data_IF_978402992496
#
_entry.id   IF_978402992496
#
_cell.length_a   1.000
_cell.length_b   1.000
_cell.length_c   1.000
_cell.angle_alpha   90.00
_cell.angle_beta   90.00
_cell.angle_gamma   90.00
#
_symmetry.space_group_name_H-M   'P 1'
#
loop_
_entity.id
_entity.type
_entity.pdbx_description
1 polymer ?
#
# COMPACT_ATOMS: atom_id res chain seq x y z
N UNK A 1 -8.00 3.55 -20.86
CA UNK A 1 -8.73 3.30 -19.57
C UNK A 1 -9.00 4.54 -19.60
N UNK A 2 -10.84 4.93 -19.12
CA UNK A 2 -11.10 6.38 -18.76
C UNK A 2 -11.39 6.67 -17.28
N UNK A 3 -10.75 7.21 -16.45
CA UNK A 3 -10.47 7.42 -15.32
C UNK A 3 -11.88 8.47 -14.75
N UNK A 4 -13.07 8.06 -14.24
CA UNK A 4 -13.80 8.95 -14.24
C UNK A 4 -14.14 9.33 -12.58
N UNK A 5 -13.78 10.59 -12.46
CA UNK A 5 -13.16 11.53 -10.92
C UNK A 5 -14.83 11.27 -10.25
N UNK A 6 -15.85 10.74 -10.88
CA UNK A 6 -16.83 11.14 -9.83
C UNK A 6 -17.48 9.88 -8.86
N UNK A 7 -17.35 8.85 -8.84
CA UNK A 7 -17.14 7.20 -7.78
C UNK A 7 -16.28 8.11 -6.37
N UNK A 8 -15.64 8.82 -6.19
CA UNK A 8 -14.69 8.76 -5.14
C UNK A 8 -15.45 9.47 -3.69
N UNK A 9 -16.77 9.57 -3.70
CA UNK A 9 -17.27 9.32 -2.36
C UNK A 9 -17.48 8.26 -1.88
N UNK A 10 -18.23 7.58 -2.85
CA UNK A 10 -19.43 6.13 -2.74
C UNK A 10 -17.75 5.25 -2.51
N UNK A 11 -16.91 5.52 -3.10
CA UNK A 11 -15.60 3.86 -2.90
C UNK A 11 -15.02 3.99 -1.59
N UNK A 12 -14.95 5.79 -0.90
CA UNK A 12 -14.06 5.76 0.63
C UNK A 12 -15.02 4.87 1.48
N UNK A 13 -15.98 4.87 1.14
CA UNK A 13 -17.30 3.86 2.24
C UNK A 13 -15.92 2.41 2.53
N UNK A 14 -15.60 1.86 0.86
CA UNK A 14 -15.55 0.23 1.02
C UNK A 14 -14.21 0.04 0.67
N UNK A 15 -12.98 1.38 1.37
CA UNK A 15 -12.10 0.97 1.53
C UNK A 15 -11.53 0.42 2.37
N UNK A 16 -11.82 0.51 3.63
CA UNK A 16 -11.96 -0.49 4.82
C UNK A 16 -11.80 -1.89 4.69
N UNK A 17 -13.34 -2.49 3.74
CA UNK A 17 -13.65 -3.60 3.40
C UNK A 17 -12.79 -4.63 2.42
N UNK A 18 -12.16 -3.73 1.88
CA UNK A 18 -11.08 -4.09 0.79
C UNK A 18 -10.04 -4.64 1.90
N UNK A 19 -9.72 -3.71 2.82
CA UNK A 19 -8.49 -3.67 4.29
C UNK A 19 -8.66 -5.25 4.63
N UNK A 20 -10.03 -5.61 4.85
CA UNK A 20 -10.75 -6.63 5.85
C UNK A 20 -10.27 -7.91 5.18
N UNK A 21 -10.86 -7.67 3.49
CA UNK A 21 -10.88 -8.58 2.87
C UNK A 21 -8.66 -9.10 2.81
N UNK A 22 -8.34 -8.38 2.21
CA UNK A 22 -6.94 -8.80 2.70
C UNK A 22 -6.35 -9.50 3.96
N UNK A 23 -6.41 -9.20 5.36
CA UNK A 23 -6.58 -9.60 6.52
C UNK A 23 -7.03 -11.27 6.16
N UNK A 24 -8.22 -11.33 6.40
CA UNK A 24 -9.20 -12.21 6.65
C UNK A 24 -9.36 -13.36 5.33
N UNK A 25 -9.56 -13.11 3.90
CA UNK A 25 -9.62 -13.60 3.05
C UNK A 25 -8.93 -14.71 2.50
N UNK A 26 -9.41 -15.69 1.68
CA UNK A 26 -8.27 -16.81 1.19
C UNK A 26 -7.16 -16.40 0.39
N UNK A 27 -6.37 -17.07 -0.77
CA UNK A 27 -5.22 -16.47 -0.77
C UNK A 27 -5.74 -15.77 -2.53
N UNK A 28 -6.65 -16.73 -3.30
CA UNK A 28 -7.34 -15.76 -4.07
C UNK A 28 -8.23 -14.74 -4.01
N UNK A 29 -8.74 -14.74 -2.96
CA UNK A 29 -9.56 -13.48 -2.09
C UNK A 29 -8.78 -12.01 -2.48
N UNK A 30 -7.34 -12.51 -1.74
CA UNK A 30 -6.51 -11.96 -1.68
C UNK A 30 -5.71 -11.27 -3.14
N UNK A 31 -5.78 -11.65 -3.78
CA UNK A 31 -4.84 -11.78 -5.05
C UNK A 31 -5.53 -11.08 -5.95
N UNK A 32 -7.09 -10.96 -5.79
CA UNK A 32 -8.00 -10.72 -6.72
C UNK A 32 -8.37 -8.76 -5.85
N UNK A 33 -8.14 -8.55 -4.59
CA UNK A 33 -8.69 -7.63 -3.86
C UNK A 33 -7.45 -6.54 -4.34
N UNK A 34 -6.14 -7.24 -4.05
CA UNK A 34 -4.73 -6.46 -4.33
C UNK A 34 -5.01 -6.00 -5.69
N UNK A 35 -5.27 -6.69 -6.97
CA UNK A 35 -5.54 -6.41 -8.57
C UNK A 35 -6.18 -4.84 -8.27
N UNK A 36 -7.38 -4.54 -7.73
CA UNK A 36 -8.02 -3.34 -7.20
C UNK A 36 -7.36 -2.63 -6.90
N UNK A 37 -6.99 -2.69 -5.71
CA UNK A 37 -5.78 -1.42 -5.22
C UNK A 37 -4.63 -0.97 -5.64
N UNK A 38 -3.89 -2.16 -6.21
CA UNK A 38 -2.90 -1.63 -7.30
C UNK A 38 -3.47 -0.63 -8.46
N UNK A 39 -4.72 -0.96 -8.85
CA UNK A 39 -4.73 0.12 -9.56
C UNK A 39 -5.92 1.38 -9.30
N UNK A 40 -6.57 0.69 -7.88
CA UNK A 40 -6.77 2.50 -7.24
C UNK A 40 -5.37 3.38 -6.74
N UNK A 41 -4.63 2.61 -6.17
CA UNK A 41 -3.14 3.01 -5.76
C UNK A 41 -2.45 4.32 -6.89
N UNK A 42 -2.52 3.53 -8.49
CA UNK A 42 -1.90 3.65 -9.35
C UNK A 42 -2.24 5.59 -9.61
N UNK A 43 -3.48 5.48 -9.06
CA UNK A 43 -4.25 7.17 -9.46
C UNK A 43 -3.92 7.96 -8.00
N UNK A 44 -3.04 8.96 -8.44
CA UNK A 44 -2.64 9.79 -6.98
C UNK A 44 -3.80 10.73 -6.41
N UNK A 45 -5.26 10.80 -7.16
CA UNK A 45 -6.43 11.28 -7.03
C UNK A 45 -6.68 10.48 -5.47
N UNK A 46 -6.56 9.10 -5.94
CA UNK A 46 -6.64 8.11 -5.13
C UNK A 46 -5.79 7.58 -3.05
N UNK A 47 -4.78 8.04 -3.44
CA UNK A 47 -3.71 8.30 -2.07
C UNK A 47 -4.24 8.52 -1.34
N UNK A 48 -4.85 9.99 -1.02
CA UNK A 48 -5.66 10.19 0.35
C UNK A 48 -6.31 9.82 0.98
N UNK A 49 -7.42 9.39 0.42
CA UNK A 49 -8.39 8.07 0.60
C UNK A 49 -8.10 6.41 0.77
N UNK A 50 -7.10 6.13 0.27
CA UNK A 50 -6.36 5.20 0.42
C UNK A 50 -5.66 4.84 1.68
N UNK A 51 -4.81 6.15 1.91
CA UNK A 51 -4.07 6.43 3.18
C UNK A 51 -4.70 6.86 4.43
N UNK A 52 -5.87 7.47 4.49
CA UNK A 52 -6.69 7.67 5.58
C UNK A 52 -7.88 7.07 5.55
N UNK A 53 -8.06 5.72 5.03
CA UNK A 53 -8.85 4.78 5.56
C UNK A 53 -8.41 4.10 6.48
N UNK A 54 -9.31 3.19 7.24
CA UNK A 54 -9.31 2.73 8.11
C UNK A 54 -8.83 0.90 7.82
N UNK A 55 -7.73 0.81 8.56
CA UNK A 55 -7.09 -0.41 8.22
C UNK A 55 -6.75 -1.30 9.46
N UNK A 56 -7.00 -2.16 9.55
CA UNK A 56 -6.47 -3.43 10.54
C UNK A 56 -5.17 -3.52 10.53
N UNK A 57 -4.56 -3.56 11.72
CA UNK A 57 -3.14 -3.53 12.36
C UNK A 57 -2.53 -4.71 11.93
N UNK A 58 -2.67 -6.00 11.86
CA UNK A 58 -2.41 -6.91 11.06
C UNK A 58 -2.67 -7.01 9.38
N UNK A 59 -2.80 -6.04 8.87
CA UNK A 59 -2.57 -6.04 7.44
C UNK A 59 -0.91 -5.76 7.40
N UNK A 60 -0.10 -5.37 8.10
CA UNK A 60 1.12 -4.94 7.83
C UNK A 60 1.90 -6.66 7.71
N UNK A 61 1.32 -7.53 8.09
CA UNK A 61 1.62 -9.34 8.03
C UNK A 61 1.80 -9.93 6.78
N UNK A 62 1.03 -8.75 5.58
CA UNK A 62 1.27 -9.01 4.03
C UNK A 62 2.78 -8.75 3.63
N UNK A 63 3.91 -8.34 4.14
CA UNK A 63 4.75 -8.12 3.94
C UNK A 63 5.41 -8.93 4.39
N UNK A 64 5.63 -10.14 5.22
CA UNK A 64 5.79 -11.47 5.82
C UNK A 64 6.66 -11.56 4.33
N UNK A 65 8.17 -12.36 4.78
CA UNK A 65 8.56 -12.94 4.46
C UNK A 65 8.34 -14.27 3.52
N UNK A 66 7.08 -15.04 4.24
CA UNK A 66 6.59 -16.43 4.41
C UNK A 66 5.56 -15.86 3.83
N UNK A 67 4.93 -14.67 3.10
CA UNK A 67 3.95 -14.24 2.27
C UNK A 67 3.77 -15.07 0.99
N UNK A 68 2.76 -15.64 0.42
CA UNK A 68 2.35 -15.90 -0.71
C UNK A 68 3.31 -15.33 -2.00
N UNK A 69 4.04 -15.43 -2.95
CA UNK A 69 4.45 -14.57 -4.40
C UNK A 69 4.16 -13.33 -4.48
N UNK A 70 2.81 -13.71 -5.04
CA UNK A 70 2.18 -13.23 -5.60
C UNK A 70 1.60 -12.14 -4.70
N UNK A 71 0.73 -12.09 -3.98
CA UNK A 71 0.34 -11.36 -2.74
C UNK A 71 1.36 -10.37 -2.48
N UNK A 72 2.74 -10.77 -2.07
CA UNK A 72 3.51 -9.98 -1.95
C UNK A 72 3.97 -8.73 -2.67
N UNK A 73 4.31 -9.37 -3.96
CA UNK A 73 4.99 -8.67 -5.20
C UNK A 73 3.75 -7.29 -5.47
N UNK A 74 2.52 -7.81 -5.35
CA UNK A 74 0.62 -6.83 -5.28
C UNK A 74 1.20 -5.78 -4.20
N UNK A 75 1.43 -6.51 -2.69
CA UNK A 75 1.55 -5.36 -2.03
C UNK A 75 2.38 -4.60 -1.55
N UNK A 76 3.56 -4.81 -2.64
CA UNK A 76 4.71 -4.03 -2.75
C UNK A 76 4.52 -2.86 -3.62
N UNK A 77 3.97 -3.38 -4.71
CA UNK A 77 4.11 -2.70 -5.63
C UNK A 77 2.42 -1.48 -4.78
N UNK A 78 1.64 -1.60 -4.53
CA UNK A 78 0.21 -1.01 -3.61
C UNK A 78 0.89 0.05 -2.95
N UNK A 79 1.74 -0.13 -1.77
CA UNK A 79 2.59 0.76 -1.09
C UNK A 79 3.48 1.18 -1.83
N UNK A 80 4.11 0.94 -2.80
CA UNK A 80 5.37 1.96 -3.69
C UNK A 80 4.61 3.25 -4.32
N UNK A 81 2.98 2.38 -4.61
CA UNK A 81 2.60 3.59 -5.54
C UNK A 81 2.09 4.64 -4.38
N UNK A 82 1.89 4.57 -3.41
CA UNK A 82 1.20 5.32 -2.65
C UNK A 82 1.87 6.50 -2.13
N UNK A 83 3.70 5.29 -1.95
CA UNK A 83 4.68 6.04 -1.12
C UNK A 83 5.03 7.56 -1.86
N UNK A 84 5.13 7.04 -3.92
CA UNK A 84 5.87 7.78 -4.38
C UNK A 84 4.50 9.03 -4.84
N UNK A 85 2.85 8.47 -4.45
CA UNK A 85 1.97 9.74 -5.03
C UNK A 85 2.00 10.63 -3.53
N UNK A 86 2.31 9.64 -2.43
CA UNK A 86 2.58 11.09 -1.12
C UNK A 86 3.96 12.13 -1.28
N UNK A 87 4.93 11.63 -1.67
CA UNK A 87 6.17 12.25 -1.82
C UNK A 87 5.34 13.14 -3.08
N UNK A 88 5.39 13.31 -4.18
CA UNK A 88 4.55 14.53 -4.90
C UNK A 88 4.17 15.16 -4.19
N UNK A 89 3.24 14.58 -3.38
CA UNK A 89 1.93 15.62 -3.17
C UNK A 89 2.12 15.95 -2.14
N UNK A 90 3.56 15.96 -1.07
CA UNK A 90 4.21 16.91 0.06
C UNK A 90 4.47 17.92 -0.12
N UNK A 91 5.59 18.05 -1.64
CA UNK A 91 5.58 19.17 -2.37
C UNK A 91 4.96 19.94 -2.02
N UNK A 92 3.33 20.19 -2.18
CA UNK A 92 2.14 20.77 -2.47
C UNK A 92 1.51 20.85 -0.97
N UNK A 93 2.63 21.89 -0.27
CA UNK A 93 1.88 22.35 0.83
C UNK A 93 0.68 21.70 2.07
N UNK A 94 0.48 20.83 2.99
CA UNK A 94 -0.23 20.80 3.86
C UNK A 94 0.42 19.58 4.95
N UNK A 95 0.34 20.29 6.43
CA UNK A 95 0.18 19.29 7.54
C UNK A 95 -0.86 18.02 7.23
N UNK A 96 -0.76 16.70 7.02
CA UNK A 96 -1.75 16.52 6.90
C UNK A 96 -2.12 15.68 8.11
N UNK A 97 -3.57 15.09 8.54
CA UNK A 97 -3.88 14.78 10.11
C UNK A 97 -4.06 13.59 9.57
N UNK A 98 -3.42 12.29 10.09
CA UNK A 98 -3.98 10.96 10.11
C UNK A 98 -4.48 10.46 11.16
N UNK A 99 -5.52 9.73 11.23
CA UNK A 99 -5.91 8.56 12.23
C UNK A 99 -5.08 7.47 13.30
N UNK A 100 -4.63 7.60 13.89
CA UNK A 100 -3.65 6.28 14.30
C UNK A 100 -4.25 4.92 14.11
N UNK A 101 -5.20 4.64 13.10
CA UNK A 101 -5.90 3.40 12.42
C UNK A 101 -6.05 3.53 11.63
N UNK A 102 -6.06 4.34 10.58
CA UNK A 102 -5.56 4.87 9.14
C UNK A 102 -4.59 3.80 8.57
N UNK A 103 -4.65 3.46 7.30
CA UNK A 103 -3.39 2.79 6.49
C UNK A 103 -1.74 3.63 6.77
N UNK A 104 -1.80 4.54 6.52
CA UNK A 104 -0.93 5.84 6.77
C UNK A 104 -0.60 5.56 8.13
N UNK A 105 -0.83 5.32 8.58
CA UNK A 105 -0.39 5.02 10.61
C UNK A 105 0.56 3.72 10.48
N UNK A 106 -0.37 2.72 9.41
CA UNK A 106 0.74 1.05 9.88
C UNK A 106 1.68 1.05 8.69
N UNK A 107 1.33 1.89 7.76
CA UNK A 107 2.65 1.68 6.48
C UNK A 107 3.63 2.62 6.78
N UNK A 108 3.44 4.01 7.28
CA UNK A 108 4.45 5.07 7.03
C UNK A 108 4.45 6.14 8.55
N UNK A 109 3.75 5.95 9.14
CA UNK A 109 4.01 6.59 10.69
C UNK A 109 4.85 5.66 12.08
N UNK A 110 4.17 4.39 12.37
CA UNK A 110 4.36 3.61 13.30
C UNK A 110 5.27 2.85 12.08
N UNK A 111 6.33 3.01 11.83
CA UNK A 111 7.19 2.11 10.63
C UNK A 111 7.85 0.68 11.15
N UNK A 112 7.68 0.15 12.49
CA UNK A 112 8.10 -0.57 13.23
C UNK A 112 8.01 -2.08 12.69
N UNK A 113 6.89 -2.24 12.80
CA UNK A 113 6.88 -3.63 12.01
C UNK A 113 6.83 -3.94 10.47
N UNK A 114 6.46 -3.09 9.76
CA UNK A 114 6.41 -2.61 8.26
C UNK A 114 8.28 -2.48 7.79
N UNK A 115 8.81 -1.96 8.64
CA UNK A 115 10.20 -1.60 8.34
C UNK A 115 11.12 -2.92 8.29
N UNK A 116 10.70 -3.80 9.61
CA UNK A 116 11.29 -5.06 10.11
C UNK A 116 10.81 -5.56 9.03
N UNK A 117 9.63 -5.77 7.71
CA UNK A 117 9.63 -6.86 7.25
C UNK A 117 10.06 -6.22 6.04
N UNK A 118 10.20 -4.98 5.97
CA UNK A 118 11.04 -4.64 4.49
C UNK A 118 12.44 -4.78 5.02
N UNK A 119 12.98 -4.50 5.80
CA UNK A 119 14.55 -5.66 6.26
C UNK A 119 15.11 -6.31 5.91
N UNK A 120 13.43 -7.69 6.20
CA UNK A 120 13.90 -9.11 5.96
C UNK A 120 13.57 -9.43 4.58
N UNK A 121 12.34 -8.28 3.67
CA UNK A 121 12.66 -8.94 2.38
C UNK A 121 13.84 -8.62 1.49
N UNK A 122 14.44 -7.33 2.22
CA UNK A 122 15.67 -6.83 1.20
C UNK A 122 16.99 -7.98 1.42
N UNK A 123 16.40 -9.07 2.30
CA UNK A 123 17.55 -10.59 2.18
C UNK A 123 16.99 -11.94 1.42
N UNK A 124 15.46 -11.20 0.80
CA UNK A 124 15.10 -12.48 0.33
C UNK A 124 15.58 -13.56 -1.06
N UNK A 125 16.02 -14.66 -1.46
CA UNK A 125 16.13 -15.21 -1.95
C UNK A 125 16.00 -14.52 -3.62
N UNK A 126 14.41 -15.01 -3.62
CA UNK A 126 13.81 -13.63 -5.47
C UNK A 126 14.24 -12.23 -5.38
N UNK A 127 14.85 -12.01 -6.55
CA UNK A 127 15.16 -11.03 -6.39
C UNK A 127 14.02 -9.77 -7.07
N UNK A 128 12.35 -10.31 -7.35
CA UNK A 128 11.98 -9.95 -8.04
C UNK A 128 11.13 -9.15 -6.93
N UNK A 129 11.07 -9.69 -5.99
CA UNK A 129 10.68 -9.52 -4.30
C UNK A 129 11.87 -7.91 -4.01
N UNK A 130 13.02 -8.79 -3.91
CA UNK A 130 14.18 -7.16 -3.69
C UNK A 130 13.82 -5.84 -4.73
N UNK A 131 13.46 -6.28 -5.75
CA UNK A 131 13.88 -4.96 -6.75
C UNK A 131 12.29 -4.16 -6.27
N UNK A 132 11.16 -4.61 -5.83
CA UNK A 132 9.88 -4.52 -5.31
C UNK A 132 9.89 -3.46 -4.04
N UNK A 133 10.88 -4.02 -3.20
CA UNK A 133 11.07 -3.84 -2.12
C UNK A 133 12.47 -2.42 -1.99
N UNK A 134 13.14 -2.47 -3.12
CA UNK A 134 13.72 -1.11 -3.06
C UNK A 134 13.10 -0.28 -3.92
N UNK A 135 12.36 -0.14 -4.59
CA UNK A 135 11.84 1.04 -5.33
C UNK A 135 10.54 1.71 -3.96
N UNK A 136 10.25 0.93 -2.98
CA UNK A 136 9.56 1.56 -2.15
C UNK A 136 10.57 2.04 -1.28
N UNK A 137 11.71 1.42 -0.75
CA UNK A 137 12.71 2.16 0.18
C UNK A 137 13.74 3.14 0.09
N UNK A 138 13.86 3.01 -1.38
CA UNK A 138 15.05 3.74 -2.35
C UNK A 138 13.63 4.19 -3.65
N UNK A 139 13.43 5.20 -3.29
CA UNK A 139 12.32 5.63 -4.53
C UNK A 139 13.82 6.46 -5.52
N UNK A 140 13.96 5.78 -6.51
CA UNK A 140 15.20 6.27 -7.36
C UNK A 140 14.53 7.70 -8.18
N UNK A 141 15.34 8.34 -7.67
CA UNK A 141 15.62 9.97 -8.22
C UNK A 141 16.17 9.55 -9.66
N UNK A 142 15.19 9.19 -10.56
CA UNK A 142 15.60 9.33 -11.98
C UNK A 142 15.81 10.73 -12.72
N UNK A 143 17.00 10.70 -12.75
CA UNK A 143 17.10 12.16 -13.74
C UNK A 143 16.60 12.45 -14.97
#
# INVERSE_FOLDING_TARGET
MSVTNNYHDYLEDYIPCFFTLLVDGEEATKVHTLKVLVNLSANPSMTLVLLSSKAPSSLTNLFGSNTNREILIRALTFAANLSENLDRQQHSNGQRHYEDYSLYAFLFRDKTMFQRNLVALLQHPDKDIKEHVARLVCPQKLN
#
